data_IF_310744482327
#
_entry.id   IF_310744482327
#
_cell.length_a   1.000
_cell.length_b   1.000
_cell.length_c   1.000
_cell.angle_alpha   90.00
_cell.angle_beta   90.00
_cell.angle_gamma   90.00
#
_symmetry.space_group_name_H-M   'P 1'
#
loop_
_entity.id
_entity.type
_entity.pdbx_description
1 polymer ?
#
# COMPACT_ATOMS: atom_id res chain seq x y z
N UNK A 1 -7.62 -24.39 23.97
CA UNK A 1 -8.71 -22.83 24.01
C UNK A 1 -7.79 -22.23 23.34
N UNK A 2 -7.33 -21.62 22.17
CA UNK A 2 -5.91 -20.50 21.85
C UNK A 2 -7.06 -19.37 22.14
N UNK A 3 -6.62 -18.60 23.45
CA UNK A 3 -7.19 -17.09 23.98
C UNK A 3 -7.17 -16.38 22.69
N UNK A 4 -7.80 -16.07 22.32
CA UNK A 4 -8.27 -14.99 21.58
C UNK A 4 -8.10 -13.54 22.43
N UNK A 5 -6.80 -13.39 22.24
CA UNK A 5 -6.44 -11.98 23.26
C UNK A 5 -6.90 -10.82 22.02
N UNK A 6 -7.76 -10.43 21.78
CA UNK A 6 -8.74 -9.78 20.80
C UNK A 6 -8.29 -8.30 21.47
N UNK A 7 -7.21 -7.95 22.19
CA UNK A 7 -7.12 -6.75 22.51
C UNK A 7 -5.99 -6.12 21.76
N UNK A 8 -6.22 -6.07 20.36
CA UNK A 8 -5.55 -5.69 19.08
C UNK A 8 -6.14 -4.12 19.05
N UNK A 9 -5.19 -2.84 19.24
CA UNK A 9 -4.81 -1.58 19.78
C UNK A 9 -5.57 -0.89 18.02
N UNK A 10 -7.01 -0.78 18.29
CA UNK A 10 -7.32 0.04 17.24
C UNK A 10 -7.12 1.47 17.13
N UNK A 11 -5.71 1.93 17.05
CA UNK A 11 -5.40 2.77 16.94
C UNK A 11 -4.84 3.28 15.11
N UNK A 12 -5.02 4.73 15.15
CA UNK A 12 -4.69 4.78 13.32
C UNK A 12 -3.09 4.67 13.40
N UNK A 13 -2.37 3.30 12.19
CA UNK A 13 -1.04 3.23 11.99
C UNK A 13 -0.56 4.29 11.40
N UNK A 14 -1.06 4.97 10.50
CA UNK A 14 -0.46 6.06 9.33
C UNK A 14 -1.28 7.06 9.66
N UNK A 15 -0.44 8.31 9.09
CA UNK A 15 -0.83 9.34 8.99
C UNK A 15 -0.48 10.25 7.80
N UNK A 16 -0.88 10.49 6.13
CA UNK A 16 -0.35 10.93 5.29
C UNK A 16 -0.83 12.14 5.10
N UNK A 17 0.07 13.33 5.41
CA UNK A 17 -0.43 14.72 4.66
C UNK A 17 -0.75 14.63 2.77
N UNK A 18 -2.25 14.64 2.45
CA UNK A 18 -2.18 14.56 1.13
C UNK A 18 -2.54 16.20 0.37
N UNK A 19 -1.97 16.11 -0.87
CA UNK A 19 -2.46 17.60 -1.14
C UNK A 19 -3.73 17.29 -2.01
N UNK A 20 -5.16 17.86 -1.88
CA UNK A 20 -6.24 18.02 -2.56
C UNK A 20 -6.69 19.13 -3.01
N UNK A 21 -7.16 19.06 -4.31
CA UNK A 21 -7.82 20.51 -5.01
C UNK A 21 -8.79 20.45 -4.32
N UNK A 22 -9.74 21.59 -3.75
CA UNK A 22 -10.79 22.69 -3.32
C UNK A 22 -11.83 22.33 -4.23
N UNK A 23 -13.09 22.86 -3.87
CA UNK A 23 -13.55 23.24 -4.57
C UNK A 23 -13.82 24.33 -5.22
N UNK A 24 -13.16 25.47 -4.58
CA UNK A 24 -12.73 26.80 -5.27
C UNK A 24 -11.02 26.51 -6.34
N UNK A 25 -11.16 25.59 -7.09
CA UNK A 25 -9.62 25.34 -7.10
C UNK A 25 -7.99 26.36 -6.68
N UNK A 26 -8.23 25.68 -5.60
CA UNK A 26 -6.47 25.72 -5.07
C UNK A 26 -6.30 24.61 -4.08
N UNK A 27 -5.13 24.63 -3.85
CA UNK A 27 -4.56 22.94 -3.15
C UNK A 27 -4.94 23.26 -1.92
N UNK A 28 -5.20 22.21 -1.50
CA UNK A 28 -5.43 22.66 0.60
C UNK A 28 -4.72 20.82 0.85
N UNK A 29 -4.13 20.97 1.92
CA UNK A 29 -3.48 20.09 2.76
C UNK A 29 -4.37 19.15 3.60
N UNK A 30 -4.61 18.32 3.66
CA UNK A 30 -5.20 17.28 4.62
C UNK A 30 -4.52 15.74 4.96
N UNK A 31 -4.88 15.33 6.63
CA UNK A 31 -4.19 14.46 6.93
C UNK A 31 -5.16 13.50 6.21
N UNK A 32 -5.02 12.21 6.12
CA UNK A 32 -5.58 11.25 5.55
C UNK A 32 -4.76 9.84 6.08
N UNK A 33 -5.61 9.37 6.96
CA UNK A 33 -5.67 8.56 8.48
C UNK A 33 -5.70 7.16 7.92
N UNK A 34 -4.81 6.10 8.13
CA UNK A 34 -4.77 4.43 7.33
C UNK A 34 -4.76 4.07 8.79
N UNK A 35 -5.14 2.57 8.96
CA UNK A 35 -5.44 1.52 9.67
C UNK A 35 -4.44 0.11 8.81
N UNK A 36 -3.76 -0.78 8.99
CA UNK A 36 -3.91 -1.92 8.63
C UNK A 36 -4.64 -3.01 8.86
N UNK A 37 -5.20 -3.43 7.62
CA UNK A 37 -6.20 -4.80 8.28
C UNK A 37 -5.70 -5.98 8.43
N UNK A 38 -4.33 -6.15 8.38
CA UNK A 38 -3.86 -7.46 8.99
C UNK A 38 -2.88 -7.10 10.40
N UNK A 39 -3.15 -8.03 11.07
CA UNK A 39 -2.13 -7.81 12.49
C UNK A 39 -1.12 -8.41 12.54
N UNK A 40 -0.54 -9.22 11.70
CA UNK A 40 0.93 -9.52 11.73
C UNK A 40 0.73 -9.49 9.93
N UNK A 41 1.07 -8.16 9.74
CA UNK A 41 1.35 -7.37 8.59
C UNK A 41 2.76 -7.35 8.74
N UNK A 42 3.82 -7.73 9.67
CA UNK A 42 5.05 -8.02 9.22
C UNK A 42 5.52 -8.91 9.03
N UNK A 43 4.71 -10.11 9.69
CA UNK A 43 5.10 -11.44 9.29
C UNK A 43 4.83 -11.80 8.08
N UNK A 44 3.53 -11.21 7.50
CA UNK A 44 2.82 -11.80 5.79
C UNK A 44 4.53 -11.10 5.01
N UNK A 45 5.04 -10.23 5.64
CA UNK A 45 5.26 -9.05 4.11
C UNK A 45 7.31 -9.46 4.37
N UNK A 46 7.78 -10.10 5.71
CA UNK A 46 9.07 -10.53 6.02
C UNK A 46 9.24 -12.22 5.11
N UNK A 47 7.67 -13.11 4.89
CA UNK A 47 7.78 -14.49 4.39
C UNK A 47 7.38 -14.02 3.06
N UNK A 48 7.36 -12.77 2.61
CA UNK A 48 6.58 -12.85 0.79
C UNK A 48 8.15 -12.83 0.21
N UNK A 49 8.38 -14.11 -0.87
CA UNK A 49 9.14 -14.29 -1.56
C UNK A 49 8.70 -14.13 -3.06
N UNK A 50 8.10 -12.89 -3.40
CA UNK A 50 7.45 -12.18 -4.34
C UNK A 50 8.69 -11.69 -5.05
N UNK A 51 9.22 -11.73 -6.32
CA UNK A 51 10.37 -11.18 -6.81
C UNK A 51 9.85 -9.80 -7.81
N UNK A 52 10.25 -8.63 -6.98
CA UNK A 52 9.86 -7.47 -7.90
C UNK A 52 11.43 -7.06 -8.88
N UNK A 53 11.60 -6.07 -9.90
CA UNK A 53 12.31 -5.42 -10.38
C UNK A 53 12.18 -4.06 -9.50
N UNK A 54 13.71 -3.17 -9.34
CA UNK A 54 14.20 -1.95 -9.11
C UNK A 54 12.73 -0.84 -9.20
N UNK A 55 11.84 -1.11 -10.15
CA UNK A 55 11.07 0.02 -10.71
C UNK A 55 9.61 -0.36 -9.80
N UNK A 56 9.71 -1.71 -9.14
CA UNK A 56 8.17 -1.60 -8.26
C UNK A 56 8.88 -1.89 -6.42
N UNK A 57 7.49 -1.02 -5.93
CA UNK A 57 7.44 -1.45 -4.34
C UNK A 57 7.75 -3.05 -3.97
N UNK A 58 8.58 -3.60 -3.62
CA UNK A 58 8.44 -4.61 -3.17
C UNK A 58 7.88 -5.31 -1.70
N UNK A 59 7.57 -6.42 -1.22
CA UNK A 59 6.93 -6.81 0.22
C UNK A 59 8.16 -6.10 1.17
N UNK A 60 9.34 -6.14 0.80
CA UNK A 60 10.65 -5.66 1.91
C UNK A 60 10.26 -4.06 1.63
N UNK A 61 10.09 -3.54 0.69
CA UNK A 61 9.94 -2.04 0.76
C UNK A 61 8.63 -1.66 1.22
N UNK A 62 7.66 -2.10 0.96
CA UNK A 62 6.25 -1.91 1.62
C UNK A 62 6.55 -1.49 3.24
N UNK A 63 6.91 -3.03 3.74
CA UNK A 63 7.54 -3.71 5.30
C UNK A 63 8.22 -1.74 5.61
N UNK A 64 9.42 -1.34 4.83
CA UNK A 64 10.42 -0.27 5.14
C UNK A 64 9.69 0.81 5.17
N UNK A 65 8.65 1.19 3.97
CA UNK A 65 7.44 2.23 4.01
C UNK A 65 6.48 2.11 5.32
N UNK A 66 6.19 0.59 5.86
CA UNK A 66 4.86 1.20 6.80
C UNK A 66 5.46 1.56 8.25
N UNK A 67 6.67 0.63 8.32
CA UNK A 67 7.84 1.26 9.73
C UNK A 67 8.03 2.87 9.99
N UNK A 68 8.62 2.87 8.94
CA UNK A 68 9.25 4.78 8.89
C UNK A 68 7.68 5.87 8.70
N UNK A 69 6.45 5.14 8.65
CA UNK A 69 5.60 6.34 8.55
C UNK A 69 4.69 5.56 10.01
N UNK A 70 4.74 4.57 10.20
CA UNK A 70 3.81 4.19 11.77
C UNK A 70 4.54 5.04 13.16
N UNK A 71 6.51 5.29 12.88
CA UNK A 71 7.23 5.63 13.53
C UNK A 71 7.15 7.46 13.27
N UNK A 72 6.59 7.56 12.59
CA UNK A 72 5.95 9.29 12.01
C UNK A 72 6.93 9.92 11.05
N UNK A 73 7.44 9.05 10.46
CA UNK A 73 8.34 10.11 9.39
C UNK A 73 7.01 10.45 8.56
N UNK A 74 7.71 11.75 7.20
CA UNK A 74 6.94 12.14 6.67
C UNK A 74 7.15 11.16 5.53
N UNK A 75 6.58 11.63 4.13
CA UNK A 75 6.68 11.06 2.99
C UNK A 75 7.97 11.43 1.98
N UNK A 76 8.48 12.57 2.00
CA UNK A 76 9.58 12.80 1.75
C UNK A 76 10.22 11.92 2.12
N UNK A 77 10.86 12.00 3.82
CA UNK A 77 11.57 11.06 4.27
C UNK A 77 11.68 9.70 3.83
N UNK A 78 10.45 8.67 3.63
CA UNK A 78 10.22 7.76 3.29
C UNK A 78 10.80 7.24 2.14
N UNK A 79 10.37 8.13 1.22
CA UNK A 79 10.60 7.85 -0.42
C UNK A 79 12.05 8.04 -0.45
N UNK A 80 12.74 9.22 0.11
CA UNK A 80 14.48 9.24 0.06
C UNK A 80 14.81 8.13 0.54
N UNK A 81 14.31 7.06 1.53
CA UNK A 81 14.78 6.19 2.42
C UNK A 81 14.72 5.19 1.23
N UNK A 82 13.76 4.84 1.07
CA UNK A 82 13.65 3.87 -0.16
C UNK A 82 13.60 4.21 -1.50
N UNK A 83 13.97 4.74 -2.14
CA UNK A 83 13.97 5.36 -3.60
C UNK A 83 13.44 5.25 -3.90
N UNK A 84 12.09 5.64 -3.81
CA UNK A 84 10.72 5.82 -4.42
C UNK A 84 10.49 7.05 -4.20
N UNK A 85 9.82 7.40 -5.62
CA UNK A 85 8.66 8.75 -5.62
C UNK A 85 8.09 8.86 -4.51
N UNK A 86 7.67 10.03 -4.06
CA UNK A 86 6.39 9.54 -2.92
C UNK A 86 5.82 9.78 -3.69
N UNK A 87 4.94 10.09 -5.08
CA UNK A 87 3.52 9.77 -5.94
C UNK A 87 3.30 8.40 -6.08
N UNK A 88 4.74 7.66 -6.16
CA UNK A 88 4.35 6.22 -6.16
C UNK A 88 4.01 5.52 -4.76
N UNK A 89 4.10 5.90 -4.12
CA UNK A 89 4.60 6.02 -2.64
C UNK A 89 2.65 5.81 -2.14
N UNK A 90 2.10 7.36 -2.44
CA UNK A 90 0.70 7.83 -2.21
C UNK A 90 -0.19 6.49 -3.15
N UNK A 91 0.05 6.43 -4.72
CA UNK A 91 -0.60 5.74 -5.19
C UNK A 91 -0.61 4.09 -5.05
N UNK A 92 0.56 3.66 -4.44
CA UNK A 92 0.14 2.67 -3.43
C UNK A 92 -0.54 2.32 -2.94
N UNK A 93 -1.22 3.27 -1.18
CA UNK A 93 -1.98 3.52 -0.67
C UNK A 93 -3.25 3.15 -1.00
N UNK A 94 -3.29 4.46 -2.04
CA UNK A 94 -5.02 4.22 -3.19
C UNK A 94 -5.38 2.96 -3.67
N UNK A 95 -4.52 2.24 -4.38
CA UNK A 95 -4.53 1.05 -4.65
C UNK A 95 -4.93 -0.35 -3.90
N UNK A 96 -3.86 -0.01 -2.58
CA UNK A 96 -4.35 -1.40 -1.36
C UNK A 96 -5.63 -0.76 -0.29
N UNK A 97 -5.86 0.38 -0.15
CA UNK A 97 -6.99 0.59 0.05
C UNK A 97 -8.24 -0.26 0.24
N UNK A 98 -8.57 -1.28 0.77
CA UNK A 98 -9.45 -1.90 1.05
C UNK A 98 -11.09 -1.52 1.72
N UNK A 99 -11.00 -0.52 2.23
CA UNK A 99 -12.52 0.16 2.63
C UNK A 99 -12.17 0.99 3.80
N UNK A 100 -13.16 1.77 4.21
CA UNK A 100 -13.68 2.99 5.05
C UNK A 100 -13.77 2.94 6.34
N UNK A 101 -13.54 2.60 7.26
CA UNK A 101 -13.99 3.23 9.02
C UNK A 101 -14.57 4.59 9.34
N UNK A 102 -15.71 4.41 9.42
CA UNK A 102 -16.21 5.66 10.34
C UNK A 102 -16.25 5.59 11.82
N UNK A 103 -16.60 6.69 12.28
CA UNK A 103 -16.85 6.44 13.93
C UNK A 103 -15.81 6.18 14.27
N UNK A 104 -14.50 6.45 13.94
CA UNK A 104 -12.87 5.99 14.68
C UNK A 104 -12.98 6.58 15.92
N UNK A 105 -13.45 7.82 16.45
CA UNK A 105 -13.82 8.10 17.65
C UNK A 105 -13.51 7.26 18.17
N UNK A 106 -14.53 6.38 18.51
CA UNK A 106 -14.95 5.28 19.64
C UNK A 106 -13.69 4.35 20.10
N UNK A 107 -12.54 4.26 19.48
CA UNK A 107 -11.57 3.59 19.49
C UNK A 107 -10.28 5.04 19.86
N UNK A 108 -10.24 5.82 19.08
CA UNK A 108 -9.19 6.80 19.63
C UNK A 108 -9.57 8.01 19.19
N UNK A 109 -9.93 8.82 20.07
CA UNK A 109 -10.38 10.48 20.00
C UNK A 109 -9.35 11.07 18.85
N UNK A 110 -8.12 11.09 18.97
CA UNK A 110 -7.23 12.01 18.33
C UNK A 110 -6.10 11.22 17.48
N UNK A 111 -6.01 11.77 16.58
CA UNK A 111 -4.81 11.20 15.85
C UNK A 111 -3.51 11.03 16.48
N UNK A 112 -2.64 9.90 16.64
CA UNK A 112 -1.27 10.23 18.04
C UNK A 112 -0.16 10.76 17.17
N UNK A 113 -0.52 10.83 15.36
CA UNK A 113 0.76 11.40 14.10
C UNK A 113 0.47 12.92 14.20
N UNK A 114 -0.62 13.41 14.18
CA UNK A 114 -1.18 14.98 13.60
C UNK A 114 -1.85 14.96 14.23
N UNK A 115 -2.40 14.71 16.01
CA UNK A 115 -3.42 15.75 16.70
C UNK A 115 -4.82 16.04 16.88
N UNK A 116 -4.84 15.96 15.28
CA UNK A 116 -6.31 16.32 14.90
C UNK A 116 -7.64 15.17 15.42
N UNK A 117 -8.68 15.49 15.72
CA UNK A 117 -9.88 14.58 16.17
C UNK A 117 -10.58 14.04 15.07
N UNK A 118 -10.73 12.72 15.78
CA UNK A 118 -10.74 11.57 14.88
C UNK A 118 -12.72 11.36 14.58
N UNK A 119 -13.07 12.35 15.28
CA UNK A 119 -15.21 12.36 15.40
C UNK A 119 -15.66 12.48 14.24
N UNK A 120 -15.53 12.82 13.33
CA UNK A 120 -16.03 13.08 12.05
C UNK A 120 -15.26 12.89 10.85
N UNK A 121 -13.76 12.40 11.07
CA UNK A 121 -12.89 11.94 9.62
C UNK A 121 -12.93 10.44 9.55
N UNK A 122 -12.41 10.44 8.62
CA UNK A 122 -12.61 8.68 7.42
C UNK A 122 -11.79 8.08 7.71
N UNK A 123 -11.59 7.61 8.02
CA UNK A 123 -9.99 5.97 8.28
C UNK A 123 -9.97 5.25 7.06
N UNK A 124 -9.47 5.08 6.70
CA UNK A 124 -9.23 3.88 5.44
C UNK A 124 -8.42 2.66 5.87
N UNK A 125 -8.85 1.94 5.28
CA UNK A 125 -8.33 0.64 5.28
C UNK A 125 -7.55 -0.10 4.57
N UNK A 126 -5.96 -0.59 4.75
CA UNK A 126 -5.33 -0.70 3.44
C UNK A 126 -5.34 -2.28 4.07
N UNK A 127 -5.04 -3.00 3.01
CA UNK A 127 -4.42 -4.53 2.85
C UNK A 127 -3.31 -4.73 2.48
N UNK A 128 -2.15 -5.84 3.41
CA UNK A 128 -0.97 -6.23 2.71
C UNK A 128 -1.59 -7.72 1.97
N UNK A 129 -2.37 -7.99 2.22
CA UNK A 129 -2.91 -9.13 1.09
C UNK A 129 -3.31 -8.80 -0.18
N UNK A 130 -3.86 -7.50 -0.11
CA UNK A 130 -4.63 -7.27 -1.48
C UNK A 130 -3.00 -6.53 -2.62
N UNK A 131 -2.21 -5.64 -1.59
CA UNK A 131 -0.64 -5.84 -1.82
C UNK A 131 -0.04 -6.90 -2.59
N UNK A 132 -0.06 -8.14 -1.83
CA UNK A 132 1.06 -9.38 -2.39
C UNK A 132 -0.02 -9.75 -3.74
N UNK A 133 -1.65 -10.00 -3.63
CA UNK A 133 -2.34 -10.21 -4.97
C UNK A 133 -2.03 -9.53 -6.00
N UNK A 134 -1.85 -7.72 -6.16
CA UNK A 134 -1.34 -7.02 -7.13
C UNK A 134 0.10 -7.20 -7.76
N UNK A 135 0.81 -7.41 -6.64
CA UNK A 135 2.74 -7.74 -7.42
C UNK A 135 2.01 -9.31 -8.42
N UNK A 136 1.20 -10.13 -7.65
CA UNK A 136 1.14 -11.22 -8.27
C UNK A 136 0.50 -11.54 -9.71
N UNK A 137 -0.68 -10.87 -10.10
CA UNK A 137 -0.99 -11.07 -10.78
C UNK A 137 -0.19 -9.95 -11.98
N UNK A 138 0.49 -9.01 -11.86
CA UNK A 138 1.62 -8.46 -12.85
C UNK A 138 2.12 -9.25 -13.20
N UNK A 139 2.90 -10.09 -12.35
CA UNK A 139 3.79 -11.72 -12.18
C UNK A 139 2.85 -12.11 -13.60
N UNK A 140 2.26 -13.02 -13.35
CA UNK A 140 1.07 -13.64 -14.43
C UNK A 140 0.55 -13.14 -15.44
N UNK A 141 0.16 -11.81 -15.31
CA UNK A 141 0.12 -11.00 -16.75
C UNK A 141 0.96 -10.69 -17.83
N UNK A 142 2.63 -11.04 -17.26
CA UNK A 142 3.73 -10.35 -17.85
C UNK A 142 4.11 -11.87 -18.48
N UNK A 143 4.12 -12.50 -18.14
CA UNK A 143 4.30 -14.16 -18.37
C UNK A 143 3.58 -14.47 -19.25
N UNK A 144 2.34 -14.19 -19.50
CA UNK A 144 1.41 -14.49 -20.15
C UNK A 144 1.88 -13.65 -21.88
N UNK A 145 2.12 -12.65 -21.67
CA UNK A 145 2.80 -11.52 -22.52
C UNK A 145 4.07 -12.24 -23.43
N UNK A 146 4.97 -12.48 -22.48
CA UNK A 146 6.12 -12.82 -22.57
C UNK A 146 5.67 -14.61 -23.15
N UNK A 147 4.90 -15.63 -22.88
CA UNK A 147 4.61 -16.43 -23.72
C UNK A 147 4.00 -16.58 -24.43
N UNK A 148 3.12 -15.37 -24.89
CA UNK A 148 2.45 -15.21 -26.60
C UNK A 148 3.33 -14.57 -27.21
N UNK A 149 4.24 -13.64 -26.92
CA UNK A 149 5.32 -13.09 -28.02
C UNK A 149 6.49 -14.29 -28.79
N UNK A 150 6.96 -15.12 -27.88
CA UNK A 150 7.52 -16.52 -28.28
C UNK A 150 6.83 -17.30 -28.88
N UNK A 151 5.43 -17.51 -28.95
CA UNK A 151 4.28 -18.51 -30.03
C UNK A 151 4.20 -17.47 -31.18
N UNK A 152 4.55 -16.13 -31.43
CA UNK A 152 4.21 -15.64 -32.26
C UNK A 152 5.82 -15.64 -33.10
N UNK A 153 7.00 -15.89 -32.59
CA UNK A 153 8.27 -15.91 -33.17
C UNK A 153 8.05 -17.34 -33.96
N UNK A 154 7.73 -18.36 -33.21
CA UNK A 154 7.81 -19.69 -33.29
C UNK A 154 6.63 -19.97 -34.62
N UNK A 155 6.10 -19.38 -34.30
CA UNK A 155 5.24 -19.33 -36.01
C UNK A 155 5.46 -18.64 -36.90
N UNK A 156 6.06 -17.62 -36.83
CA UNK A 156 7.08 -17.10 -38.30
C UNK A 156 7.95 -17.53 -38.22
N UNK A 157 8.65 -18.24 -37.37
CA UNK A 157 9.95 -19.03 -37.90
C UNK A 157 9.41 -20.01 -38.59
N UNK A 158 8.37 -21.31 -38.36
CA UNK A 158 8.36 -22.01 -39.09
C UNK A 158 7.41 -21.91 -40.62
N UNK A 159 6.82 -20.45 -40.92
CA UNK A 159 6.32 -20.16 -42.01
C UNK A 159 7.53 -19.72 -42.92
N UNK A 160 8.72 -19.19 -42.25
CA UNK A 160 10.13 -18.81 -43.00
C UNK A 160 10.89 -20.16 -43.69
N UNK A 161 11.30 -21.01 -42.75
CA UNK A 161 11.45 -22.79 -42.71
C UNK A 161 10.62 -23.52 -43.78
N UNK A 162 9.27 -23.04 -44.88
CA UNK A 162 8.68 -23.53 -45.54
C UNK A 162 9.12 -23.11 -47.09
#
# INVERSE_FOLDING_TARGET
MISNNKNNICSTDICLLKKKLNLNGKYEFNYVHYVIDEANWDEILNNSNLKTNKNNISPLHLKEILEKLISGHNIKTVSDAVGFKSRAIYNLFDRITVGTKIDYAKYQKSCKLCGIDLKDETIYEISILKFLNLIETRHNSKRLENNLKLQKKHKDFSKFCK
#
